data_IF_079364847593
#
_entry.id   IF_079364847593
#
_cell.length_a   1.000
_cell.length_b   1.000
_cell.length_c   1.000
_cell.angle_alpha   90.00
_cell.angle_beta   90.00
_cell.angle_gamma   90.00
#
_symmetry.space_group_name_H-M   'P 1'
#
loop_
_entity.id
_entity.type
_entity.pdbx_description
1 polymer ?
#
# COMPACT_ATOMS: atom_id res chain seq x y z
N UNK A 1 41.66 -52.71 32.63
CA UNK A 1 42.62 -52.27 33.97
C UNK A 1 41.58 -51.90 34.60
N UNK A 2 40.57 -52.03 35.47
CA UNK A 2 40.16 -51.09 36.50
C UNK A 2 39.68 -49.93 36.44
N UNK A 3 39.10 -49.26 36.99
CA UNK A 3 38.11 -49.40 38.56
C UNK A 3 36.94 -48.95 38.21
N UNK A 4 36.16 -49.11 38.97
CA UNK A 4 34.50 -48.60 39.65
C UNK A 4 34.48 -47.65 40.76
N UNK A 5 33.88 -46.79 41.02
CA UNK A 5 33.37 -46.37 42.18
C UNK A 5 32.25 -45.32 41.84
N UNK A 6 31.37 -45.18 42.37
CA UNK A 6 29.73 -45.42 43.27
C UNK A 6 29.43 -44.17 44.40
N UNK A 7 28.06 -43.46 43.45
CA UNK A 7 27.39 -42.73 43.86
C UNK A 7 27.50 -41.71 45.30
N UNK A 8 27.09 -40.56 45.36
CA UNK A 8 27.10 -39.99 46.11
C UNK A 8 25.51 -38.81 46.07
N UNK A 9 24.46 -39.08 46.92
CA UNK A 9 23.28 -37.83 46.60
C UNK A 9 23.88 -36.66 47.77
N UNK A 10 23.48 -35.71 47.04
CA UNK A 10 23.59 -34.38 48.51
C UNK A 10 22.03 -33.33 48.01
N UNK A 11 21.24 -34.13 48.69
CA UNK A 11 19.95 -33.08 49.04
C UNK A 11 20.96 -31.81 49.97
N UNK A 12 20.41 -30.81 49.18
CA UNK A 12 20.70 -28.75 50.34
C UNK A 12 19.15 -28.60 50.30
N UNK A 13 18.66 -28.41 50.83
CA UNK A 13 17.46 -27.31 51.14
C UNK A 13 18.34 -26.64 51.69
N UNK A 14 18.24 -25.04 50.42
CA UNK A 14 18.50 -23.90 50.77
C UNK A 14 17.40 -22.90 50.39
N UNK A 15 16.97 -22.41 51.15
CA UNK A 15 15.54 -21.59 51.53
C UNK A 15 16.19 -20.38 51.04
N UNK A 16 16.23 -20.04 49.77
CA UNK A 16 16.37 -19.03 48.55
C UNK A 16 15.47 -17.62 48.98
N UNK A 17 15.84 -16.69 50.02
CA UNK A 17 14.75 -15.42 49.73
C UNK A 17 14.17 -15.19 48.02
N UNK A 18 12.79 -15.29 47.98
CA UNK A 18 12.71 -14.66 46.78
C UNK A 18 12.89 -13.41 46.81
N UNK A 19 13.76 -12.49 46.74
CA UNK A 19 13.23 -10.92 46.33
C UNK A 19 12.30 -10.96 45.51
N UNK A 20 11.07 -10.91 46.00
CA UNK A 20 10.13 -9.81 44.61
C UNK A 20 10.71 -8.61 44.34
N UNK A 21 11.39 -8.71 43.15
CA UNK A 21 11.30 -7.77 42.16
C UNK A 21 10.50 -7.49 41.55
N UNK A 22 10.14 -6.39 41.78
CA UNK A 22 8.30 -5.93 41.57
C UNK A 22 8.10 -6.10 40.02
N UNK A 23 7.89 -6.84 39.45
CA UNK A 23 7.10 -6.73 38.28
C UNK A 23 5.75 -5.21 38.34
N UNK A 24 6.87 -4.36 37.72
CA UNK A 24 5.29 -2.95 37.48
C UNK A 24 5.15 -3.38 35.89
N UNK A 25 3.88 -4.31 36.52
CA UNK A 25 3.05 -4.23 35.17
C UNK A 25 3.03 -2.90 34.79
N UNK A 26 3.64 -2.56 33.68
CA UNK A 26 3.80 -1.91 32.44
C UNK A 26 2.40 -2.17 31.85
N UNK A 27 1.48 -1.43 32.11
CA UNK A 27 0.17 -1.48 30.79
C UNK A 27 1.06 -1.07 29.79
N UNK A 28 0.97 -1.91 28.49
CA UNK A 28 1.44 -1.88 27.52
C UNK A 28 0.55 -0.55 27.13
N UNK A 29 0.82 0.41 26.76
CA UNK A 29 -0.46 1.25 26.29
C UNK A 29 0.32 1.36 24.54
N UNK A 30 -1.16 -0.25 24.33
CA UNK A 30 -1.63 -0.06 22.92
C UNK A 30 -1.38 1.05 21.84
N UNK A 31 0.18 1.28 21.41
CA UNK A 31 0.16 2.57 20.48
C UNK A 31 -1.33 2.68 19.50
N UNK A 32 -1.60 4.01 19.55
CA UNK A 32 -3.06 4.26 18.80
C UNK A 32 -2.92 4.43 17.51
N UNK A 33 -3.68 3.91 16.27
CA UNK A 33 -3.65 4.33 15.13
C UNK A 33 -3.38 5.52 14.43
N UNK A 34 -2.51 5.79 13.67
CA UNK A 34 -2.52 7.04 12.87
C UNK A 34 -4.29 7.21 11.63
N UNK A 35 -4.01 6.38 11.50
CA UNK A 35 -5.25 6.46 10.54
C UNK A 35 -5.85 4.53 10.40
N UNK A 36 -6.93 4.26 10.04
CA UNK A 36 -7.50 2.73 10.35
C UNK A 36 -8.28 2.91 9.00
N UNK A 37 -8.43 1.51 8.06
CA UNK A 37 -9.19 1.98 7.06
C UNK A 37 -9.61 0.33 6.72
N UNK A 38 -11.45 -0.16 7.90
CA UNK A 38 -11.56 -1.65 8.02
C UNK A 38 -11.95 -2.40 6.65
N UNK A 39 -12.53 -1.39 5.87
CA UNK A 39 -12.92 -2.17 4.49
C UNK A 39 -12.19 -1.45 3.49
N UNK A 40 -11.08 -1.87 2.51
CA UNK A 40 -10.90 -0.65 1.52
C UNK A 40 -11.58 -0.97 0.53
N UNK A 41 -12.01 -0.01 0.28
CA UNK A 41 -12.98 0.16 -1.50
C UNK A 41 -11.78 0.72 -1.89
N UNK A 42 -11.59 1.03 -3.23
CA UNK A 42 -10.20 2.09 -2.99
C UNK A 42 -9.98 1.80 -4.74
N UNK A 43 -8.76 2.62 -4.95
CA UNK A 43 -8.77 2.59 -6.31
C UNK A 43 -7.75 1.87 -7.15
N UNK A 44 -6.15 1.70 -7.03
CA UNK A 44 -5.54 0.69 -7.65
C UNK A 44 -4.15 0.94 -6.67
N UNK A 45 -3.12 -0.07 -7.03
CA UNK A 45 -2.22 -0.24 -6.69
C UNK A 45 -1.07 -0.15 -8.06
N UNK A 46 0.08 0.16 -8.29
CA UNK A 46 0.46 0.59 -9.51
C UNK A 46 2.18 0.07 -9.20
N UNK A 47 2.94 -0.25 -9.94
CA UNK A 47 4.22 -0.90 -9.87
C UNK A 47 5.43 0.18 -11.00
N UNK A 48 5.63 1.04 -10.98
CA UNK A 48 6.76 1.54 -11.71
C UNK A 48 7.94 0.76 -12.75
N UNK A 49 7.71 -0.19 -13.34
CA UNK A 49 8.93 -1.39 -13.80
C UNK A 49 9.86 -0.57 -13.70
N UNK A 50 11.54 -1.36 -13.03
CA UNK A 50 12.41 -1.15 -13.13
C UNK A 50 13.14 -1.50 -14.56
N UNK A 51 14.23 -0.97 -15.24
CA UNK A 51 14.88 -0.91 -16.75
C UNK A 51 15.45 -2.07 -16.62
N UNK A 52 15.96 -2.40 -15.31
CA UNK A 52 16.63 -3.69 -15.05
C UNK A 52 15.87 -4.67 -15.14
N UNK A 53 14.44 -5.06 -14.98
CA UNK A 53 13.78 -6.11 -14.99
C UNK A 53 12.99 -6.21 -16.40
N UNK A 54 13.01 -5.05 -16.96
CA UNK A 54 12.35 -5.29 -18.39
C UNK A 54 13.70 -5.35 -19.22
N UNK A 55 14.37 -4.74 -18.93
CA UNK A 55 15.52 -5.29 -19.81
C UNK A 55 16.11 -6.93 -19.98
N UNK A 56 15.72 -7.45 -18.66
CA UNK A 56 15.69 -9.17 -18.23
C UNK A 56 15.02 -9.85 -19.02
N UNK A 57 13.93 -9.15 -18.86
CA UNK A 57 12.45 -9.82 -19.86
C UNK A 57 12.68 -10.23 -21.06
N UNK A 58 13.59 -9.24 -21.33
CA UNK A 58 13.72 -8.57 -22.99
C UNK A 58 14.74 -9.84 -23.83
N UNK A 59 16.02 -9.89 -22.82
CA UNK A 59 17.00 -10.56 -22.90
C UNK A 59 16.79 -11.99 -22.85
N UNK A 60 15.47 -12.61 -21.85
CA UNK A 60 14.91 -13.90 -22.35
C UNK A 60 14.00 -14.08 -22.95
N UNK A 61 13.66 -13.23 -23.70
CA UNK A 61 12.53 -13.74 -24.76
C UNK A 61 11.27 -13.85 -24.31
N UNK A 62 11.22 -13.21 -22.96
CA UNK A 62 9.36 -13.46 -22.06
C UNK A 62 8.79 -11.80 -22.56
N UNK A 63 7.67 -12.29 -23.12
CA UNK A 63 6.72 -10.73 -23.30
C UNK A 63 5.77 -11.22 -22.16
N UNK A 64 5.77 -9.63 -21.26
CA UNK A 64 4.79 -9.40 -20.54
C UNK A 64 3.64 -9.10 -20.83
N UNK A 65 2.70 -9.48 -19.92
CA UNK A 65 1.13 -9.00 -20.53
C UNK A 65 0.29 -8.87 -18.89
N UNK A 66 -0.66 -8.30 -19.53
CA UNK A 66 -1.79 -8.15 -18.15
C UNK A 66 -2.51 -9.18 -18.12
N UNK A 67 -3.59 -9.68 -16.98
CA UNK A 67 -4.41 -10.53 -16.73
C UNK A 67 -5.94 -9.50 -16.01
N UNK A 68 -7.25 -9.69 -16.77
CA UNK A 68 -8.16 -9.37 -16.04
C UNK A 68 -8.63 -7.87 -15.76
N UNK A 69 -8.49 -7.03 -14.73
CA UNK A 69 -8.30 -5.61 -14.58
C UNK A 69 -7.02 -4.98 -14.22
N UNK A 70 -5.80 -5.91 -14.65
CA UNK A 70 -4.47 -5.33 -14.65
C UNK A 70 -4.42 -4.48 -16.36
N UNK A 71 -3.27 -3.09 -15.96
CA UNK A 71 -3.38 -2.63 -16.91
C UNK A 71 -1.83 -2.01 -16.50
N UNK A 72 -1.40 -1.79 -17.79
CA UNK A 72 -0.01 -1.48 -18.26
C UNK A 72 0.28 -0.35 -19.37
N UNK A 73 0.81 0.97 -18.79
CA UNK A 73 1.05 2.14 -19.30
C UNK A 73 2.03 2.72 -19.10
N UNK A 74 2.53 3.67 -19.92
CA UNK A 74 3.82 4.22 -19.76
C UNK A 74 4.75 3.26 -18.83
N UNK A 75 5.31 1.88 -18.87
CA UNK A 75 6.10 1.66 -18.06
C UNK A 75 5.63 0.88 -16.82
N UNK A 76 4.71 1.56 -15.99
CA UNK A 76 3.63 0.93 -14.81
C UNK A 76 2.70 0.13 -15.01
N UNK A 77 2.97 -0.84 -14.57
CA UNK A 77 1.52 -2.03 -14.05
C UNK A 77 0.62 -1.22 -13.05
N UNK A 78 -0.64 -1.64 -13.16
CA UNK A 78 -1.90 -0.86 -12.14
C UNK A 78 -3.05 -2.32 -11.80
N UNK A 79 -3.11 -2.46 -10.39
CA UNK A 79 -3.70 -3.22 -10.06
C UNK A 79 -5.11 -2.72 -9.47
N UNK A 80 -5.97 -2.43 -9.67
CA UNK A 80 -7.69 -2.10 -8.81
C UNK A 80 -7.51 -3.14 -7.40
N UNK A 81 -7.73 -1.81 -6.91
CA UNK A 81 -8.01 -2.52 -5.54
C UNK A 81 -9.56 -3.37 -5.31
N UNK A 82 -9.39 -4.07 -4.47
CA UNK A 82 -10.81 -5.08 -4.49
C UNK A 82 -11.21 -5.86 -3.04
N UNK A 83 -10.28 -5.09 -2.52
CA UNK A 83 -10.38 -5.67 -0.73
C UNK A 83 -9.48 -5.25 -0.06
N UNK A 84 -9.68 -6.07 1.41
CA UNK A 84 -8.73 -6.14 2.18
C UNK A 84 -9.29 -4.68 3.38
N UNK A 85 -7.74 -4.71 4.32
CA UNK A 85 -7.89 -3.31 5.48
C UNK A 85 -6.66 -3.08 5.15
N UNK A 86 -6.24 -1.48 5.80
CA UNK A 86 -5.41 -1.02 6.28
C UNK A 86 -5.18 -0.14 7.52
N UNK A 87 -4.13 -0.34 8.51
CA UNK A 87 -4.16 -0.02 9.78
C UNK A 87 -2.59 0.66 9.86
N UNK A 88 -2.66 1.66 9.84
CA UNK A 88 -1.00 2.80 10.10
C UNK A 88 -0.86 3.51 11.45
N UNK A 89 0.35 3.28 11.58
CA UNK A 89 0.74 4.04 13.13
C UNK A 89 1.91 4.88 12.97
N UNK A 90 2.73 5.42 13.91
CA UNK A 90 3.36 6.50 14.16
C UNK A 90 4.74 6.03 13.96
N UNK A 91 5.17 5.90 12.48
CA UNK A 91 6.71 5.44 12.42
C UNK A 91 7.42 5.14 13.68
N UNK A 92 8.03 4.07 14.40
CA UNK A 92 8.80 3.67 15.48
C UNK A 92 7.83 3.76 16.76
N UNK A 93 6.97 3.51 16.57
CA UNK A 93 6.16 2.80 17.79
C UNK A 93 5.63 1.51 17.18
N UNK A 94 4.85 1.34 16.50
CA UNK A 94 4.52 0.08 16.21
C UNK A 94 5.99 -0.35 14.52
N UNK A 95 6.44 -1.62 14.77
CA UNK A 95 7.31 -2.22 13.53
C UNK A 95 6.25 -3.85 12.98
N UNK A 96 5.79 -4.01 11.89
CA UNK A 96 5.91 -2.94 10.83
C UNK A 96 4.74 -1.83 11.04
N UNK A 97 4.78 -0.33 10.76
CA UNK A 97 3.93 0.84 10.87
C UNK A 97 2.33 0.77 10.18
N UNK A 98 2.89 -0.34 9.25
CA UNK A 98 1.48 -0.61 8.10
C UNK A 98 1.44 -1.58 8.04
N UNK A 99 0.00 -2.13 8.52
CA UNK A 99 -0.34 -3.37 9.13
C UNK A 99 -1.35 -3.64 8.15
N UNK A 100 -1.90 -4.75 7.45
CA UNK A 100 -3.33 -4.92 6.80
C UNK A 100 -2.86 -6.25 5.99
N UNK A 101 -3.94 -5.92 4.97
CA UNK A 101 -4.27 -6.80 3.60
C UNK A 101 -4.49 -6.09 2.91
N UNK A 102 -4.31 -6.06 1.17
CA UNK A 102 -4.91 -5.51 0.24
C UNK A 102 -4.76 -6.52 -0.64
N UNK A 103 -6.16 -6.56 -1.27
CA UNK A 103 -6.41 -7.94 -2.36
C UNK A 103 -6.35 -6.69 -3.53
N UNK A 104 -6.46 -7.93 -4.54
CA UNK A 104 -6.45 -7.58 -6.06
C UNK A 104 -6.89 -8.52 -6.75
N UNK A 105 -8.04 -9.32 -6.44
CA UNK A 105 -8.39 -10.28 -6.81
C UNK A 105 -8.64 -10.22 -8.12
N UNK A 106 -8.76 -10.93 -8.96
CA UNK A 106 -9.36 -11.02 -10.84
C UNK A 106 -8.67 -9.93 -11.44
N UNK A 107 -7.09 -9.87 -11.22
CA UNK A 107 -6.38 -9.16 -11.88
C UNK A 107 -4.75 -9.93 -11.72
N UNK A 108 -4.25 -9.14 -12.78
CA UNK A 108 -3.00 -10.29 -12.87
C UNK A 108 -1.56 -9.97 -13.71
N UNK A 109 -0.46 -10.40 -13.90
CA UNK A 109 0.50 -10.77 -14.85
C UNK A 109 0.16 -11.82 -16.00
N UNK A 110 0.73 -11.77 -16.96
CA UNK A 110 1.19 -13.56 -18.12
C UNK A 110 2.49 -13.17 -18.08
N UNK A 111 3.50 -13.87 -18.54
CA UNK A 111 4.75 -14.00 -18.93
C UNK A 111 4.74 -15.52 -19.60
N UNK A 112 5.00 -14.56 -21.42
CA UNK A 112 4.67 -15.71 -22.07
C UNK A 112 6.36 -15.45 -23.11
N UNK A 113 7.04 -16.85 -23.01
CA UNK A 113 8.41 -16.99 -24.11
C UNK A 113 7.50 -18.61 -24.85
N UNK A 114 7.79 -18.42 -26.26
CA UNK A 114 7.46 -19.37 -27.05
C UNK A 114 5.85 -19.88 -26.83
N UNK A 115 5.66 -21.37 -26.34
CA UNK A 115 4.78 -22.05 -25.99
C UNK A 115 4.63 -22.00 -24.61
N UNK A 116 5.21 -21.56 -23.97
CA UNK A 116 5.53 -21.41 -22.41
C UNK A 116 4.14 -20.28 -21.78
N UNK A 117 3.94 -20.43 -20.89
CA UNK A 117 3.01 -19.18 -20.52
C UNK A 117 2.28 -19.22 -18.80
N UNK A 118 3.09 -18.58 -17.96
CA UNK A 118 2.95 -18.01 -17.05
C UNK A 118 1.97 -17.13 -16.46
N UNK A 119 0.88 -17.25 -15.71
CA UNK A 119 0.18 -16.44 -15.17
C UNK A 119 0.13 -16.70 -13.36
N UNK A 120 0.62 -14.81 -13.02
CA UNK A 120 0.22 -14.67 -11.62
C UNK A 120 -1.16 -13.62 -11.23
N UNK A 121 -1.96 -14.07 -10.85
CA UNK A 121 -3.32 -13.81 -10.41
C UNK A 121 -3.51 -13.58 -9.03
N UNK A 122 -4.68 -13.04 -8.66
CA UNK A 122 -5.18 -12.85 -7.25
C UNK A 122 -4.22 -12.20 -6.46
N UNK A 123 -3.39 -11.21 -6.59
CA UNK A 123 -2.08 -10.64 -5.66
C UNK A 123 -2.84 -10.29 -4.48
N UNK A 124 -2.30 -10.32 -3.45
CA UNK A 124 -2.71 -9.99 -2.19
C UNK A 124 -1.15 -9.78 -1.54
N UNK A 125 -1.50 -8.31 -1.02
CA UNK A 125 -0.53 -7.38 -0.55
C UNK A 125 -0.60 -7.62 0.90
N UNK A 126 0.83 -8.36 2.05
CA UNK A 126 0.80 -8.51 3.27
C UNK A 126 1.97 -7.15 3.71
N UNK A 127 1.69 -6.26 4.42
CA UNK A 127 2.96 -5.20 4.65
C UNK A 127 3.08 -5.23 6.20
N UNK A 128 2.76 -6.79 6.85
CA UNK A 128 3.28 -7.37 8.03
C UNK A 128 5.21 -7.46 7.11
N UNK A 129 5.62 -8.27 9.02
CA UNK A 129 6.92 -8.27 8.73
C UNK A 129 7.31 -9.85 8.90
N UNK A 130 7.54 -10.33 7.65
CA UNK A 130 8.05 -9.59 6.47
C UNK A 130 7.11 -9.15 5.37
N UNK A 131 7.10 -8.13 4.88
CA UNK A 131 6.27 -7.51 3.95
C UNK A 131 6.47 -8.26 2.50
N UNK A 132 5.20 -8.74 2.08
CA UNK A 132 5.55 -10.08 1.19
C UNK A 132 4.25 -9.44 0.03
N UNK A 133 4.22 -9.88 -1.36
CA UNK A 133 2.94 -9.95 -2.24
C UNK A 133 3.05 -11.18 -2.67
N UNK A 134 2.06 -11.90 -2.49
CA UNK A 134 1.08 -13.03 -2.46
C UNK A 134 0.55 -13.61 -3.98
N UNK A 135 0.33 -14.35 -4.75
CA UNK A 135 -0.59 -14.77 -5.42
C UNK A 135 -0.55 -16.03 -5.78
N UNK A 136 -1.46 -16.49 -6.88
CA UNK A 136 -2.18 -17.93 -7.76
C UNK A 136 -1.06 -17.66 -8.81
N UNK A 137 -0.45 -19.15 -8.60
CA UNK A 137 0.33 -19.47 -10.25
C UNK A 137 0.30 -20.27 -11.04
N UNK A 138 -0.13 -19.97 -11.86
CA UNK A 138 -0.84 -21.26 -12.98
C UNK A 138 0.36 -20.94 -14.49
N UNK A 139 0.86 -22.16 -14.47
CA UNK A 139 2.15 -22.67 -16.10
C UNK A 139 0.77 -23.38 -16.79
N UNK A 140 0.85 -23.10 -18.01
CA UNK A 140 0.06 -23.70 -19.21
C UNK A 140 -1.37 -23.95 -19.09
N UNK A 141 -1.70 -23.16 -17.85
CA UNK A 141 -3.27 -23.52 -17.70
C UNK A 141 -3.69 -24.31 -16.36
N UNK A 142 -2.73 -24.85 -15.79
CA UNK A 142 -2.53 -25.84 -14.73
C UNK A 142 -2.17 -24.75 -13.38
N UNK A 143 -3.18 -24.76 -12.46
CA UNK A 143 -2.28 -23.70 -11.12
C UNK A 143 -1.60 -24.65 -10.56
N UNK A 144 -0.07 -24.23 -10.71
CA UNK A 144 1.16 -24.41 -9.64
C UNK A 144 1.20 -24.39 -8.30
N UNK A 145 0.32 -23.10 -7.95
CA UNK A 145 -0.13 -23.02 -6.63
C UNK A 145 -0.71 -21.84 -6.04
N UNK A 146 -1.78 -21.95 -5.14
CA UNK A 146 -2.73 -21.27 -5.19
C UNK A 146 -2.60 -19.72 -4.37
N UNK A 147 -1.61 -20.08 -3.79
CA UNK A 147 -1.10 -18.79 -2.79
C UNK A 147 0.91 -18.63 -2.45
N UNK A 148 1.21 -18.39 -3.56
CA UNK A 148 2.75 -18.15 -3.31
C UNK A 148 3.04 -16.74 -3.01
N UNK A 149 4.37 -16.80 -2.30
CA UNK A 149 5.18 -15.84 -1.96
C UNK A 149 5.54 -15.46 -3.47
N UNK A 150 5.53 -14.01 -3.61
CA UNK A 150 5.89 -13.99 -5.66
C UNK A 150 7.32 -12.76 -5.75
N UNK A 151 6.74 -12.09 -4.49
CA UNK A 151 7.89 -10.72 -4.31
C UNK A 151 7.74 -10.33 -2.54
N UNK A 152 9.20 -10.05 -2.69
CA UNK A 152 8.89 -9.21 -1.28
C UNK A 152 8.92 -7.84 -1.28
N UNK A 153 8.57 -7.08 -0.26
CA UNK A 153 8.65 -5.78 -0.36
C UNK A 153 9.58 -4.95 0.88
N UNK A 154 10.22 -4.27 0.18
CA UNK A 154 10.72 -3.30 0.84
C UNK A 154 10.13 -2.10 1.29
N UNK A 155 9.96 -1.93 2.52
CA UNK A 155 8.96 -0.44 2.71
C UNK A 155 10.30 0.96 3.57
N UNK A 156 11.52 0.27 3.58
CA UNK A 156 12.69 1.15 3.91
C UNK A 156 12.65 2.66 2.94
N UNK A 157 12.17 2.27 1.80
CA UNK A 157 12.40 3.79 0.87
C UNK A 157 11.24 4.47 0.95
N UNK A 158 9.76 4.31 2.05
CA UNK A 158 8.60 4.45 2.05
C UNK A 158 8.66 6.55 2.03
N UNK A 159 8.52 6.80 1.11
CA UNK A 159 7.78 8.35 1.57
C UNK A 159 7.00 8.42 2.60
N UNK A 160 6.46 9.78 3.38
CA UNK A 160 5.39 9.79 3.85
C UNK A 160 3.99 9.80 2.86
N UNK A 161 2.68 9.08 3.62
CA UNK A 161 1.73 9.19 3.21
C UNK A 161 1.42 10.85 2.94
N UNK A 162 0.69 10.59 1.57
CA UNK A 162 0.28 11.86 0.93
C UNK A 162 -0.83 11.77 0.88
N UNK A 163 -2.20 13.14 2.10
CA UNK A 163 -3.53 12.62 1.42
C UNK A 163 -4.33 13.73 0.87
N UNK A 164 -4.84 13.93 -0.25
CA UNK A 164 -5.39 14.84 -1.23
C UNK A 164 -7.10 15.08 -0.08
N UNK A 165 -7.35 15.78 0.58
CA UNK A 165 -8.39 16.34 0.68
C UNK A 165 -9.61 16.57 -0.52
N UNK A 166 -9.19 17.28 -0.93
CA UNK A 166 -9.99 17.31 -2.18
C UNK A 166 -10.54 15.63 -3.45
N UNK A 167 -9.93 15.28 -3.25
CA UNK A 167 -9.89 13.85 -4.10
C UNK A 167 -10.12 13.12 -3.31
N UNK A 168 -10.55 12.93 -1.84
CA UNK A 168 -10.88 12.30 -0.62
C UNK A 168 -9.81 10.89 -0.83
N UNK A 169 -8.99 10.91 -0.55
CA UNK A 169 -7.64 9.95 -1.04
C UNK A 169 -6.20 9.91 -0.13
N UNK A 170 -5.57 8.47 0.09
CA UNK A 170 -4.16 9.10 0.63
C UNK A 170 -3.55 8.00 -0.40
N UNK A 171 -2.10 8.37 -0.94
CA UNK A 171 -0.88 7.46 -1.84
C UNK A 171 0.29 7.20 -0.87
N UNK A 172 0.44 6.23 -0.74
CA UNK A 172 1.70 5.68 -0.39
C UNK A 172 2.64 5.28 -1.59
N UNK A 173 4.10 5.67 -1.55
CA UNK A 173 4.83 5.95 -2.43
C UNK A 173 5.98 5.02 -2.38
N UNK A 174 7.09 4.50 -2.65
CA UNK A 174 8.45 3.94 -2.41
C UNK A 174 8.72 2.84 -2.01
N UNK A 175 7.45 1.55 -2.17
CA UNK A 175 8.06 0.80 -1.45
C UNK A 175 8.81 -0.09 -3.19
N UNK A 176 9.97 -0.51 -2.74
CA UNK A 176 10.49 -1.61 -3.54
C UNK A 176 10.22 -3.00 -3.66
N UNK A 177 9.62 -3.22 -5.20
CA UNK A 177 9.12 -4.75 -5.17
C UNK A 177 10.34 -5.34 -5.46
N UNK A 178 10.66 -6.85 -4.85
CA UNK A 178 11.63 -7.54 -5.26
C UNK A 178 11.34 -8.63 -5.33
N UNK A 179 11.32 -9.65 -6.50
CA UNK A 179 11.53 -10.51 -6.79
C UNK A 179 11.75 -11.86 -5.90
N UNK A 180 10.97 -12.88 -5.10
CA UNK A 180 11.55 -13.62 -4.55
C UNK A 180 12.13 -14.68 -4.91
N UNK A 181 12.85 -15.57 -4.35
CA UNK A 181 13.76 -16.73 -4.75
C UNK A 181 13.30 -17.65 -4.89
N UNK A 182 12.01 -17.99 -4.30
CA UNK A 182 11.62 -19.28 -4.79
C UNK A 182 10.65 -18.74 -6.18
N UNK A 183 10.06 -17.51 -6.29
CA UNK A 183 9.48 -17.32 -7.63
C UNK A 183 10.49 -17.31 -8.73
N UNK A 184 11.31 -16.60 -8.56
CA UNK A 184 13.02 -16.80 -9.55
C UNK A 184 13.55 -17.72 -10.08
N UNK A 185 13.19 -18.99 -9.27
CA UNK A 185 13.54 -20.62 -9.18
C UNK A 185 12.43 -21.09 -10.14
N UNK A 186 11.26 -20.88 -9.96
CA UNK A 186 10.31 -21.02 -11.09
C UNK A 186 9.98 -20.59 -12.00
N UNK A 187 10.34 -19.38 -12.34
CA UNK A 187 10.28 -18.94 -13.17
C UNK A 187 11.35 -19.76 -14.19
N UNK A 188 12.77 -19.28 -13.42
CA UNK A 188 13.68 -20.11 -14.37
C UNK A 188 13.56 -21.75 -14.75
N UNK A 189 12.69 -22.38 -13.61
CA UNK A 189 12.50 -23.91 -14.59
C UNK A 189 11.38 -23.61 -15.84
N UNK A 190 10.33 -22.86 -15.60
CA UNK A 190 9.13 -22.67 -16.72
C UNK A 190 9.78 -22.65 -17.61
N UNK A 191 10.78 -21.56 -18.18
CA UNK A 191 11.61 -20.74 -18.87
C UNK A 191 13.11 -21.34 -19.27
N UNK A 192 13.44 -22.54 -19.00
CA UNK A 192 14.72 -23.30 -18.34
C UNK A 192 15.95 -21.79 -18.91
N UNK A 193 15.99 -21.26 -17.99
CA UNK A 193 17.09 -20.13 -17.57
C UNK A 193 17.62 -20.15 -16.19
N UNK A 194 18.62 -19.97 -15.99
CA UNK A 194 19.20 -19.17 -14.85
C UNK A 194 19.42 -17.51 -14.80
N UNK A 195 19.00 -17.14 -15.60
CA UNK A 195 19.45 -15.55 -15.75
C UNK A 195 18.56 -14.74 -14.37
N UNK A 196 17.33 -15.62 -14.10
CA UNK A 196 16.37 -14.46 -13.31
C UNK A 196 16.84 -14.72 -11.64
N UNK A 197 17.34 -13.95 -11.39
CA UNK A 197 18.02 -14.00 -9.74
C UNK A 197 17.04 -13.39 -8.67
N UNK A 198 16.87 -13.93 -7.18
CA UNK A 198 15.79 -14.04 -6.54
C UNK A 198 16.40 -12.53 -6.16
N UNK A 199 15.60 -11.75 -5.40
CA UNK A 199 16.08 -10.27 -5.15
C UNK A 199 16.17 -9.17 -6.13
N UNK A 200 16.03 -9.73 -7.19
CA UNK A 200 15.70 -8.89 -8.68
C UNK A 200 14.77 -7.77 -8.36
N UNK A 201 15.52 -6.34 -8.40
CA UNK A 201 14.13 -5.28 -8.08
C UNK A 201 13.21 -5.29 -9.49
N UNK A 202 11.92 -5.56 -9.13
CA UNK A 202 10.88 -5.01 -10.09
C UNK A 202 10.45 -4.00 -10.24
N UNK A 203 10.96 -3.09 -9.08
CA UNK A 203 9.91 -1.64 -9.52
C UNK A 203 9.81 -1.22 -8.20
N UNK A 204 9.34 -0.05 -8.47
CA UNK A 204 8.74 0.84 -7.03
C UNK A 204 7.06 1.05 -7.45
N UNK A 205 6.75 0.42 -6.24
CA UNK A 205 5.05 0.41 -5.96
C UNK A 205 4.45 1.61 -5.87
N UNK A 206 3.41 2.23 -5.86
CA UNK A 206 2.86 2.90 -5.52
C UNK A 206 1.11 2.94 -5.13
N UNK A 207 0.82 2.79 -3.86
CA UNK A 207 -0.77 2.84 -3.31
C UNK A 207 -1.52 3.75 -3.32
N UNK A 208 -3.01 3.91 -3.99
CA UNK A 208 -3.58 4.62 -3.71
C UNK A 208 -5.03 3.98 -3.03
N UNK A 209 -5.62 4.74 -1.91
CA UNK A 209 -7.15 4.36 -1.28
C UNK A 209 -7.69 5.52 -1.17
N UNK A 210 -9.26 5.57 -1.24
CA UNK A 210 -9.87 6.22 -0.72
C UNK A 210 -10.12 6.27 0.96
N UNK A 211 -10.19 7.62 1.17
CA UNK A 211 -10.38 7.93 2.96
C UNK A 211 -11.35 7.57 3.62
N UNK A 212 -11.88 7.08 4.16
CA UNK A 212 -12.84 7.32 5.31
C UNK A 212 -13.41 8.03 5.35
N UNK A 213 -14.56 8.65 5.13
CA UNK A 213 -15.23 10.01 5.52
C UNK A 213 -15.20 10.90 4.44
N UNK A 214 -15.05 10.53 2.96
CA UNK A 214 -15.70 11.56 2.27
C UNK A 214 -16.47 10.53 1.18
N UNK A 215 -17.63 9.99 2.03
CA UNK A 215 -18.61 9.85 1.03
C UNK A 215 -18.87 11.18 0.17
N UNK A 216 -18.64 10.72 -1.03
CA UNK A 216 -19.47 11.46 -2.17
C UNK A 216 -21.05 12.13 -1.83
N UNK A 217 -20.83 13.30 -1.56
CA UNK A 217 -21.99 14.56 -1.34
C UNK A 217 -23.65 13.51 -1.81
N UNK A 218 -23.92 12.64 -0.83
CA UNK A 218 -25.43 12.92 -0.58
C UNK A 218 -26.01 14.06 -1.46
N UNK A 219 -27.02 13.61 -2.50
CA UNK A 219 -27.30 14.69 -3.05
C UNK A 219 -28.64 14.93 -2.16
N UNK A 220 -28.37 16.39 -2.10
CA UNK A 220 -29.56 16.95 -0.74
C UNK A 220 -31.30 16.77 -1.30
N UNK A 221 -31.28 15.78 -1.56
CA UNK A 221 -32.77 14.93 -1.71
C UNK A 221 -33.63 15.49 -0.85
N UNK A 222 -34.14 16.78 -1.22
CA UNK A 222 -35.19 17.53 -0.77
C UNK A 222 -36.33 16.35 -0.50
N UNK A 223 -36.51 16.27 0.78
CA UNK A 223 -38.01 15.75 1.34
C UNK A 223 -38.94 16.97 1.33
N UNK A 224 -39.73 17.15 0.57
CA UNK A 224 -40.98 17.76 0.49
C UNK A 224 -41.77 17.36 1.59
N UNK A 225 -41.83 18.01 2.62
CA UNK A 225 -42.48 17.76 3.93
C UNK A 225 -43.55 18.56 3.52
N UNK A 226 -44.80 18.25 2.74
CA UNK A 226 -46.00 18.85 2.56
C UNK A 226 -46.31 19.06 3.91
N UNK A 227 -47.19 19.98 4.61
CA UNK A 227 -47.68 20.40 5.90
C UNK A 227 -48.40 21.49 5.99
N UNK A 228 -49.53 22.20 5.00
CA UNK A 228 -50.71 22.64 5.18
C UNK A 228 -50.91 24.28 5.97
N UNK A 229 -51.24 25.16 5.28
CA UNK A 229 -52.00 26.53 5.69
C UNK A 229 -52.53 26.72 6.95
N UNK A 230 -52.06 28.04 7.17
CA UNK A 230 -53.14 28.99 7.58
C UNK A 230 -52.61 30.25 7.48
N UNK A 231 -53.37 31.23 6.53
CA UNK A 231 -54.05 32.54 7.12
C UNK A 231 -53.19 34.03 7.13
N UNK A 232 -53.41 35.05 6.60
CA UNK A 232 -53.13 36.92 6.59
C UNK A 232 -51.49 36.99 6.23
N UNK A 233 -51.78 37.90 5.11
CA UNK A 233 -52.68 39.06 4.99
C UNK A 233 -52.09 39.91 4.77
N UNK A 234 -51.81 40.79 3.15
CA UNK A 234 -51.11 42.06 3.01
C UNK A 234 -49.73 42.89 3.22
N UNK A 235 -48.89 42.79 2.38
CA UNK A 235 -48.59 43.85 1.90
C UNK A 235 -48.10 44.05 0.27
N UNK A 236 -48.12 45.40 -0.37
CA UNK A 236 -48.33 45.80 -2.00
C UNK A 236 -47.12 47.02 -2.11
N UNK A 237 -45.98 46.55 -2.02
CA UNK A 237 -45.21 47.44 -1.98
C UNK A 237 -43.63 47.32 -3.26
N UNK A 238 -43.84 47.19 -4.51
CA UNK A 238 -43.38 48.06 -5.46
C UNK A 238 -41.69 48.61 -5.15
N UNK A 239 -41.36 48.89 -6.11
CA UNK A 239 -39.97 49.67 -6.95
C UNK A 239 -38.68 48.92 -7.41
N UNK A 240 -38.66 48.74 -8.18
CA UNK A 240 -37.43 49.23 -9.15
C UNK A 240 -36.29 48.80 -8.76
N UNK A 241 -35.48 48.06 -9.82
CA UNK A 241 -34.81 48.36 -10.87
C UNK A 241 -33.26 48.98 -10.27
N UNK A 242 -32.55 48.45 -11.68
CA UNK A 242 -31.31 48.42 -11.45
C UNK A 242 -30.04 47.90 -11.36
N UNK A 243 -29.51 47.38 -13.09
CA UNK A 243 -28.31 46.82 -13.14
C UNK A 243 -27.62 47.73 -12.89
N UNK A 244 -26.29 47.36 -12.26
CA UNK A 244 -25.00 47.83 -12.73
C UNK A 244 -23.45 46.96 -12.67
N UNK A 245 -22.80 47.23 -13.64
CA UNK A 245 -21.70 45.68 -13.50
C UNK A 245 -20.54 46.98 -13.31
N UNK A 246 -19.35 46.68 -12.89
CA UNK A 246 -18.22 47.10 -12.85
C UNK A 246 -17.27 46.30 -11.82
N UNK A 247 -16.21 45.89 -11.21
CA UNK A 247 -14.81 46.11 -12.08
C UNK A 247 -14.19 45.14 -11.25
N UNK A 248 -12.78 44.55 -12.09
CA UNK A 248 -11.44 43.74 -11.77
C UNK A 248 -10.46 44.79 -11.42
N UNK A 249 -9.51 44.28 -10.84
CA UNK A 249 -8.45 43.94 -10.51
C UNK A 249 -7.55 44.88 -9.21
N UNK A 250 -6.74 43.91 -8.48
CA UNK A 250 -6.30 44.47 -7.64
C UNK A 250 -5.34 43.42 -7.02
N UNK A 251 -3.72 42.84 -7.54
CA UNK A 251 -2.89 42.05 -6.92
C UNK A 251 -1.70 43.12 -5.75
N UNK A 252 -1.50 42.12 -5.16
CA UNK A 252 -0.11 42.47 -3.78
C UNK A 252 0.26 41.45 -3.96
N UNK A 253 1.71 41.33 -4.60
CA UNK A 253 2.45 40.17 -4.15
C UNK A 253 3.89 41.54 -3.56
N UNK A 254 3.95 40.57 -2.66
CA UNK A 254 5.49 41.26 -1.72
C UNK A 254 7.01 40.44 -2.09
N UNK A 255 7.94 41.72 -2.56
CA UNK A 255 8.96 41.02 -2.76
C UNK A 255 10.01 40.22 -1.69
N UNK A 256 10.83 39.00 -3.17
CA UNK A 256 12.08 38.61 -2.47
C UNK A 256 13.12 39.28 -2.74
N UNK A 257 13.97 39.56 -2.16
CA UNK A 257 15.62 40.18 -2.67
C UNK A 257 16.40 39.34 -1.99
N UNK A 258 17.43 38.54 -2.77
CA UNK A 258 18.72 38.18 -2.77
C UNK A 258 19.45 38.42 -3.66
N UNK A 259 20.86 39.35 -3.48
CA UNK A 259 21.81 39.95 -3.95
C UNK A 259 22.95 38.74 -4.18
N UNK A 260 23.12 38.47 -5.47
CA UNK A 260 24.47 37.98 -5.58
C UNK A 260 25.68 38.57 -5.79
N UNK A 261 27.00 38.29 -5.39
CA UNK A 261 28.33 38.98 -6.41
C UNK A 261 29.46 38.35 -5.29
N UNK A 262 30.53 38.06 -6.32
CA UNK A 262 31.40 37.80 -5.68
C UNK A 262 32.29 36.94 -6.31
N UNK A 263 32.86 37.18 -7.63
CA UNK A 263 33.90 36.50 -8.08
C UNK A 263 34.40 36.76 -9.38
N UNK A 264 35.73 37.33 -9.94
CA UNK A 264 36.60 37.43 -11.19
C UNK A 264 37.40 39.27 -10.50
N UNK A 265 38.77 39.49 -11.07
CA UNK A 265 39.91 38.34 -11.45
C UNK A 265 40.82 38.12 -10.32
#
# INVERSE_FOLDING_TARGET
MRTSRKIAGLVVSGVAALALSGFTTGVAIAAEPVAEIPDLTGRSSSVALDEGFTGALESLEVTPGTIGGASLEDGSVSFPITGGNVTVYEPGTVNPYVQGRIEHDGSGLSLTKGDTRVELTDFVIDPGNPATLSGTVTANGETVADSAVLFDLDGSTLEPIQTDAAAGTATLTGTTVRLSGAAADALNQAFSTDAVQGGLTVGVATIVVDLPGQVSAMPEGGVDTGGGSTAGGVDLVLVSGGALALTAAGGLALAARRRAAGTRS
#
